data_IF_872407471033
#
_entry.id   IF_872407471033
#
_cell.length_a   1.000
_cell.length_b   1.000
_cell.length_c   1.000
_cell.angle_alpha   90.00
_cell.angle_beta   90.00
_cell.angle_gamma   90.00
#
_symmetry.space_group_name_H-M   'P 1'
#
loop_
_entity.id
_entity.type
_entity.pdbx_description
1 polymer ?
#
# COMPACT_ATOMS: atom_id res chain seq x y z
N UNK A 1 20.70 -13.12 -8.34
CA UNK A 1 19.54 -12.29 -8.86
C UNK A 1 19.73 -10.58 -7.78
N UNK A 2 19.83 -10.94 -7.30
CA UNK A 2 20.50 -9.71 -6.31
C UNK A 2 21.19 -8.37 -6.87
N UNK A 3 22.42 -8.91 -7.98
CA UNK A 3 23.02 -7.94 -8.35
C UNK A 3 21.81 -6.98 -9.41
N UNK A 4 21.71 -7.15 -10.56
CA UNK A 4 20.58 -6.69 -11.31
C UNK A 4 19.13 -6.35 -10.96
N UNK A 5 18.73 -6.71 -9.40
CA UNK A 5 17.24 -6.56 -9.02
C UNK A 5 18.08 -4.64 -8.10
N UNK A 6 18.99 -5.23 -7.73
CA UNK A 6 20.01 -3.57 -6.93
C UNK A 6 20.55 -2.66 -8.02
N UNK A 7 20.50 -2.95 -8.92
CA UNK A 7 20.86 -1.81 -10.23
C UNK A 7 19.91 -0.93 -10.16
N UNK A 8 18.66 -1.79 -10.22
CA UNK A 8 17.02 -1.07 -10.29
C UNK A 8 16.69 0.21 -9.19
N UNK A 9 17.34 -0.47 -7.90
CA UNK A 9 17.12 0.71 -6.77
C UNK A 9 17.77 1.00 -6.67
N UNK A 10 19.34 1.11 -7.28
CA UNK A 10 20.62 2.52 -7.34
C UNK A 10 19.89 3.36 -8.09
N UNK A 11 19.30 2.98 -9.43
CA UNK A 11 19.06 4.03 -10.28
C UNK A 11 17.95 5.20 -9.73
N UNK A 12 16.96 4.65 -8.88
CA UNK A 12 15.81 5.24 -7.69
C UNK A 12 16.24 6.06 -6.68
N UNK A 13 17.55 5.59 -6.14
CA UNK A 13 18.47 6.26 -4.96
C UNK A 13 18.52 7.90 -5.96
N UNK A 14 19.31 7.89 -7.07
CA UNK A 14 19.58 9.24 -7.80
C UNK A 14 18.61 10.47 -7.40
N UNK A 15 17.30 9.48 -8.13
CA UNK A 15 15.69 10.46 -8.25
C UNK A 15 15.89 10.92 -6.97
N UNK A 16 15.50 9.95 -5.57
CA UNK A 16 15.49 10.08 -4.05
C UNK A 16 16.46 11.55 -3.72
N UNK A 17 17.37 11.30 -4.00
CA UNK A 17 18.25 12.64 -3.89
C UNK A 17 18.20 13.65 -4.01
N UNK A 18 16.82 14.10 -5.10
CA UNK A 18 16.39 15.37 -6.01
C UNK A 18 15.52 15.71 -5.32
N UNK A 19 14.79 14.71 -4.56
CA UNK A 19 13.47 15.49 -3.15
C UNK A 19 13.96 16.05 -2.61
N UNK A 20 15.10 16.16 -1.53
CA UNK A 20 15.71 16.60 -0.75
C UNK A 20 16.44 18.16 -1.33
N UNK A 21 16.27 18.13 -2.15
CA UNK A 21 17.05 19.48 -2.86
C UNK A 21 15.98 20.16 -3.61
N UNK A 22 14.91 19.53 -4.53
CA UNK A 22 13.95 20.14 -4.82
C UNK A 22 12.40 19.51 -4.94
N UNK A 23 12.19 19.73 -3.77
CA UNK A 23 10.92 19.16 -3.10
C UNK A 23 9.98 19.90 -3.76
N UNK A 24 10.31 21.37 -3.60
CA UNK A 24 9.19 22.33 -3.76
C UNK A 24 9.40 21.97 -5.50
N UNK A 25 9.61 22.19 -6.55
CA UNK A 25 9.85 22.01 -7.93
C UNK A 25 9.12 21.04 -7.88
N UNK A 26 9.09 19.64 -7.25
CA UNK A 26 8.59 17.88 -7.62
C UNK A 26 7.22 18.34 -7.18
N UNK A 27 6.77 18.83 -5.93
CA UNK A 27 5.24 18.80 -5.41
C UNK A 27 4.65 19.69 -6.73
N UNK A 28 5.01 20.91 -7.14
CA UNK A 28 4.78 21.73 -8.12
C UNK A 28 4.40 20.85 -9.69
N UNK A 29 5.18 20.25 -10.02
CA UNK A 29 4.79 19.53 -11.16
C UNK A 29 3.78 18.22 -10.90
N UNK A 30 4.41 17.52 -9.69
CA UNK A 30 2.77 16.32 -9.16
C UNK A 30 1.18 17.21 -9.25
N UNK A 31 1.60 18.29 -8.55
CA UNK A 31 0.13 19.36 -8.80
C UNK A 31 0.03 19.56 -10.07
N UNK A 32 0.29 20.28 -10.68
CA UNK A 32 0.43 20.65 -12.02
C UNK A 32 -0.43 18.85 -13.26
N UNK A 33 0.29 17.87 -13.04
CA UNK A 33 0.19 16.92 -13.64
C UNK A 33 -1.08 16.15 -12.98
N UNK A 34 -1.67 16.68 -11.76
CA UNK A 34 -2.78 16.43 -11.25
C UNK A 34 -4.12 16.97 -12.00
N UNK A 35 -3.82 18.30 -12.06
CA UNK A 35 -4.52 19.20 -12.52
C UNK A 35 -5.20 19.08 -13.68
N UNK A 36 -3.99 19.04 -14.87
CA UNK A 36 -3.65 18.83 -16.27
C UNK A 36 -4.68 17.28 -16.68
N UNK A 37 -4.60 15.56 -16.01
CA UNK A 37 -4.93 15.04 -15.81
C UNK A 37 -6.67 15.18 -15.49
N UNK A 38 -7.11 16.03 -14.46
CA UNK A 38 -8.60 15.56 -13.83
C UNK A 38 -9.20 17.37 -14.78
N UNK A 39 -8.49 18.15 -15.74
CA UNK A 39 -9.03 19.30 -16.28
C UNK A 39 -10.62 19.49 -16.70
N UNK A 40 -10.50 17.88 -17.90
CA UNK A 40 -11.72 17.21 -18.16
C UNK A 40 -12.91 16.52 -17.40
N UNK A 41 -12.71 16.15 -16.42
CA UNK A 41 -13.70 15.52 -15.27
C UNK A 41 -14.59 16.65 -14.86
N UNK A 42 -15.75 16.15 -14.25
CA UNK A 42 -17.30 17.31 -13.93
C UNK A 42 -16.03 18.14 -12.82
N UNK A 43 -15.51 17.96 -11.67
CA UNK A 43 -14.27 18.60 -10.72
C UNK A 43 -14.00 19.53 -11.10
N UNK A 44 -12.92 18.46 -12.36
CA UNK A 44 -12.15 20.14 -12.81
C UNK A 44 -12.73 20.77 -13.77
N UNK A 45 -13.74 20.61 -14.37
CA UNK A 45 -14.43 22.02 -14.88
C UNK A 45 -15.20 23.06 -13.95
N UNK A 46 -16.11 22.75 -12.89
CA UNK A 46 -16.13 23.29 -12.19
C UNK A 46 -15.65 23.82 -11.44
N UNK A 47 -14.52 23.62 -11.06
CA UNK A 47 -13.15 24.75 -10.30
C UNK A 47 -12.26 25.06 -11.76
N UNK A 48 -12.59 24.93 -12.85
CA UNK A 48 -11.33 25.67 -13.88
C UNK A 48 -10.49 25.16 -14.26
N UNK A 49 -9.91 23.67 -13.68
CA UNK A 49 -8.45 23.32 -14.05
C UNK A 49 -7.75 23.23 -15.35
N UNK A 50 -8.66 24.05 -16.65
CA UNK A 50 -8.06 24.05 -17.40
C UNK A 50 -6.83 25.69 -17.80
N UNK A 51 -7.80 26.78 -16.96
CA UNK A 51 -7.13 27.76 -17.07
C UNK A 51 -6.00 27.84 -15.66
N UNK A 52 -6.03 26.85 -14.64
CA UNK A 52 -5.58 26.83 -13.38
C UNK A 52 -4.05 27.13 -13.54
N UNK A 53 -3.06 27.76 -12.59
CA UNK A 53 -1.84 28.20 -12.56
C UNK A 53 -1.23 27.71 -11.25
N UNK A 54 -0.60 26.76 -10.91
CA UNK A 54 0.11 26.42 -9.89
C UNK A 54 -0.94 26.10 -8.82
N UNK A 55 0.08 26.14 -7.67
CA UNK A 55 -0.28 26.18 -6.27
C UNK A 55 -1.17 27.43 -5.34
N UNK A 56 -1.04 28.92 -5.82
CA UNK A 56 -2.05 29.94 -5.39
C UNK A 56 -3.26 29.77 -5.91
N UNK A 57 -3.31 29.31 -7.35
CA UNK A 57 -4.41 29.41 -7.73
C UNK A 57 -5.90 28.00 -7.18
N UNK A 58 -4.94 27.33 -7.33
CA UNK A 58 -5.22 25.87 -6.77
C UNK A 58 -5.96 26.02 -5.28
N UNK A 59 -4.86 26.43 -4.50
CA UNK A 59 -5.70 26.68 -3.20
C UNK A 59 -6.89 28.30 -2.96
N UNK A 60 -6.50 28.76 -3.93
CA UNK A 60 -7.34 30.09 -3.97
C UNK A 60 -9.33 29.36 -4.42
N UNK A 61 -9.13 28.52 -5.79
CA UNK A 61 -10.49 27.79 -6.43
C UNK A 61 -10.84 26.91 -5.65
N UNK A 62 -10.11 25.74 -4.40
CA UNK A 62 -10.22 24.84 -4.86
C UNK A 62 -10.77 24.88 -2.59
N UNK A 63 -11.58 24.92 -2.40
CA UNK A 63 -12.07 24.43 -1.35
C UNK A 63 -11.52 23.31 -0.69
N UNK A 64 -11.46 22.73 0.71
CA UNK A 64 -10.87 21.91 1.82
C UNK A 64 -12.47 20.75 1.77
N UNK A 65 -12.32 19.94 1.35
CA UNK A 65 -13.25 19.37 1.44
C UNK A 65 -13.50 17.89 2.35
N UNK A 66 -14.54 17.49 2.96
CA UNK A 66 -14.89 16.21 3.30
C UNK A 66 -15.07 15.20 2.92
N UNK A 67 -14.98 14.20 3.19
CA UNK A 67 -15.28 13.10 2.43
C UNK A 67 -17.12 12.99 2.39
N UNK A 68 -18.38 13.57 3.15
CA UNK A 68 -19.13 14.02 3.28
C UNK A 68 -19.39 14.73 1.70
N UNK A 69 -19.15 15.75 1.70
CA UNK A 69 -19.08 16.68 0.37
C UNK A 69 -18.90 16.05 -0.90
N UNK A 70 -17.81 14.87 -0.96
CA UNK A 70 -17.49 13.96 -1.81
C UNK A 70 -17.85 13.41 -1.97
N UNK A 71 -18.75 12.79 -1.27
CA UNK A 71 -19.76 11.59 -1.43
C UNK A 71 -20.68 11.04 -2.28
N UNK A 72 -21.67 12.21 -2.51
CA UNK A 72 -22.61 11.69 -3.97
C UNK A 72 -21.93 11.52 -4.95
N UNK A 73 -20.53 11.94 -5.35
CA UNK A 73 -19.61 12.03 -6.60
C UNK A 73 -18.89 11.19 -6.65
N UNK A 74 -18.66 10.50 -5.29
CA UNK A 74 -18.01 8.95 -5.27
C UNK A 74 -18.77 7.82 -5.63
N UNK A 75 -20.05 8.09 -4.96
CA UNK A 75 -21.35 6.81 -5.18
C UNK A 75 -21.28 7.59 -6.34
N UNK A 76 -21.46 7.90 -7.86
CA UNK A 76 -21.60 8.27 -8.60
C UNK A 76 -20.91 7.19 -9.89
N UNK A 77 -19.39 7.64 -8.97
CA UNK A 77 -18.71 6.75 -9.75
C UNK A 77 -18.43 4.91 -9.95
N UNK A 78 -18.83 4.96 -8.43
CA UNK A 78 -19.18 3.60 -7.72
C UNK A 78 -19.99 2.75 -8.44
N UNK A 79 -21.52 3.77 -9.18
CA UNK A 79 -22.20 3.49 -9.79
C UNK A 79 -21.75 3.09 -11.73
N UNK A 80 -20.50 3.68 -12.19
CA UNK A 80 -20.10 3.26 -13.16
C UNK A 80 -19.89 4.91 -13.71
N UNK A 81 -19.91 6.11 -12.70
CA UNK A 81 -19.85 7.33 -13.86
C UNK A 81 -18.75 7.44 -13.79
N UNK A 82 -17.97 8.13 -15.41
CA UNK A 82 -16.81 8.16 -15.70
C UNK A 82 -16.58 10.02 -15.29
N UNK A 83 -15.22 10.05 -15.26
CA UNK A 83 -14.73 11.52 -15.36
C UNK A 83 -15.78 12.68 -14.26
N UNK A 84 -15.80 12.14 -13.45
CA UNK A 84 -16.99 12.75 -12.23
C UNK A 84 -15.28 13.39 -11.38
N UNK A 85 -14.76 12.26 -10.54
CA UNK A 85 -13.70 13.42 -9.54
C UNK A 85 -12.08 13.05 -10.35
N UNK A 86 -12.34 11.35 -11.06
CA UNK A 86 -11.48 11.60 -11.82
C UNK A 86 -11.17 10.98 -13.35
N UNK A 87 -10.36 11.16 -14.33
CA UNK A 87 -10.35 10.29 -15.42
C UNK A 87 -10.64 8.99 -15.95
N UNK A 88 -11.85 9.07 -16.74
CA UNK A 88 -12.02 7.75 -16.77
C UNK A 88 -12.94 6.65 -15.47
N UNK A 89 -12.68 4.99 -16.02
CA UNK A 89 -13.34 4.15 -14.98
C UNK A 89 -12.57 4.10 -13.49
N UNK A 90 -12.96 4.51 -12.33
CA UNK A 90 -12.14 3.59 -11.33
C UNK A 90 -13.44 2.31 -11.07
N UNK A 91 -12.35 1.52 -11.39
CA UNK A 91 -12.70 0.18 -10.52
C UNK A 91 -12.90 0.14 -9.12
N UNK A 92 -11.89 0.43 -8.31
CA UNK A 92 -11.48 0.12 -7.26
C UNK A 92 -11.88 0.80 -6.21
N UNK A 93 -12.57 0.98 -4.87
CA UNK A 93 -12.90 1.32 -3.59
C UNK A 93 -12.16 0.66 -2.31
N UNK A 94 -11.34 1.56 -1.74
CA UNK A 94 -10.70 1.10 -0.53
C UNK A 94 -11.80 1.45 0.66
N UNK A 95 -12.42 0.47 1.65
CA UNK A 95 -12.92 0.39 2.07
C UNK A 95 -12.23 1.33 3.74
N UNK A 96 -12.39 2.31 4.42
CA UNK A 96 -11.90 2.96 5.25
C UNK A 96 -12.73 2.27 7.16
N UNK A 97 -11.80 1.70 7.96
CA UNK A 97 -12.20 1.39 9.19
C UNK A 97 -12.86 2.60 9.92
N UNK A 98 -14.17 2.70 9.47
CA UNK A 98 -15.40 4.15 9.73
C UNK A 98 -15.09 4.03 11.36
N UNK A 99 -14.34 4.52 12.13
CA UNK A 99 -14.45 5.23 13.70
C UNK A 99 -15.08 6.47 13.80
N UNK A 100 -16.41 6.89 12.80
CA UNK A 100 -16.68 8.07 12.92
C UNK A 100 -18.34 8.05 12.36
N UNK A 101 -18.92 7.69 13.19
CA UNK A 101 -20.45 7.40 12.81
C UNK A 101 -21.23 6.00 12.24
N UNK A 102 -20.30 5.34 12.12
CA UNK A 102 -20.41 3.89 12.01
C UNK A 102 -20.64 3.27 10.38
N UNK A 103 -20.78 4.60 9.41
CA UNK A 103 -20.81 4.29 7.97
C UNK A 103 -19.25 4.18 7.71
N UNK A 104 -19.26 2.87 6.55
CA UNK A 104 -17.72 2.88 5.66
C UNK A 104 -17.91 3.78 5.13
N UNK A 105 -16.02 4.61 5.16
CA UNK A 105 -16.12 5.21 3.53
C UNK A 105 -15.80 5.18 2.52
N UNK A 106 -15.66 4.91 1.22
CA UNK A 106 -15.41 4.41 0.03
C UNK A 106 -14.27 5.15 -0.70
N UNK A 107 -13.11 5.17 -0.67
CA UNK A 107 -11.81 6.22 -1.21
C UNK A 107 -12.06 4.61 -2.54
N UNK A 108 -12.01 6.33 -3.89
CA UNK A 108 -11.31 5.41 -4.69
C UNK A 108 -10.11 5.78 -5.26
N UNK A 109 -9.70 4.29 -5.77
CA UNK A 109 -8.05 3.96 -5.91
C UNK A 109 -7.99 3.46 -7.62
N UNK A 110 -7.43 4.65 -8.24
CA UNK A 110 -7.63 5.17 -9.47
C UNK A 110 -6.23 4.19 -9.71
N UNK A 111 -5.90 4.01 -11.04
CA UNK A 111 -4.72 2.89 -11.50
C UNK A 111 -3.83 4.00 -11.52
N UNK A 112 -3.40 5.07 -11.90
CA UNK A 112 -2.50 6.09 -11.63
C UNK A 112 -1.74 6.05 -10.56
N UNK A 113 -3.19 6.13 -9.19
CA UNK A 113 -2.43 6.32 -7.59
C UNK A 113 -2.09 5.09 -6.81
N UNK A 114 -2.43 3.79 -7.69
CA UNK A 114 -1.89 2.57 -7.09
C UNK A 114 0.06 2.55 -7.99
N UNK A 115 -0.55 3.36 -8.81
CA UNK A 115 1.36 2.90 -9.84
C UNK A 115 2.55 4.12 -9.27
N UNK A 116 1.64 5.45 -9.38
CA UNK A 116 2.37 6.36 -8.56
C UNK A 116 3.05 7.11 -7.36
N UNK A 117 2.11 6.48 -6.63
CA UNK A 117 1.72 6.88 -5.14
C UNK A 117 1.90 5.22 -4.32
N UNK A 118 1.17 3.89 -4.28
CA UNK A 118 1.30 3.03 -3.43
C UNK A 118 2.48 2.14 -4.44
N UNK A 119 2.40 1.74 -5.10
CA UNK A 119 3.84 0.95 -5.71
C UNK A 119 5.23 1.58 -5.82
N UNK A 120 5.05 2.76 -5.97
CA UNK A 120 5.86 3.87 -5.86
C UNK A 120 6.86 3.95 -4.52
N UNK A 121 5.73 4.41 -4.19
CA UNK A 121 5.87 4.56 -2.55
C UNK A 121 6.66 3.46 -1.84
N UNK A 122 6.40 2.14 -2.01
CA UNK A 122 7.21 0.86 -1.45
C UNK A 122 7.97 0.85 -2.60
N UNK A 123 8.56 0.79 -3.25
CA UNK A 123 9.82 1.13 -4.47
C UNK A 123 10.55 1.71 -3.61
N UNK A 124 10.33 2.89 -3.18
CA UNK A 124 11.70 4.12 -2.66
C UNK A 124 11.65 3.59 -1.28
N UNK A 125 10.79 3.08 -0.57
CA UNK A 125 11.31 2.38 0.94
C UNK A 125 11.93 1.34 0.65
N UNK A 126 12.03 0.64 -0.45
CA UNK A 126 13.29 -0.59 -0.52
C UNK A 126 14.07 0.61 -1.23
N UNK A 127 14.46 1.33 -1.89
CA UNK A 127 15.77 1.73 -2.26
C UNK A 127 16.30 2.23 -0.79
N UNK A 128 15.90 3.50 -0.03
CA UNK A 128 16.01 3.67 0.76
C UNK A 128 16.66 2.95 2.38
N UNK A 129 15.88 1.89 1.81
CA UNK A 129 16.45 0.79 2.79
C UNK A 129 17.88 0.17 2.17
N UNK A 130 18.15 -0.01 0.97
CA UNK A 130 19.72 -0.45 0.56
C UNK A 130 20.23 0.54 0.37
N UNK A 131 19.73 1.83 -0.12
CA UNK A 131 21.16 3.08 0.92
C UNK A 131 21.55 2.82 1.60
N UNK A 132 20.71 2.64 2.78
CA UNK A 132 21.82 2.12 4.36
C UNK A 132 22.35 1.08 4.59
N UNK A 133 22.02 0.18 3.89
CA UNK A 133 22.23 -0.98 4.19
C UNK A 133 22.86 -1.81 2.20
N UNK A 134 24.03 -1.53 2.34
CA UNK A 134 24.67 -1.70 0.90
C UNK A 134 24.90 -3.72 1.20
N UNK A 135 25.47 -4.09 2.03
CA UNK A 135 25.40 -5.39 2.14
C UNK A 135 24.05 -6.20 2.59
N UNK A 136 23.05 -5.80 2.48
CA UNK A 136 21.67 -6.62 2.76
C UNK A 136 21.22 -7.44 1.56
N UNK A 137 20.76 -8.64 2.03
CA UNK A 137 20.83 -9.43 1.20
C UNK A 137 19.16 -10.01 1.07
N UNK A 138 18.43 -8.97 1.24
CA UNK A 138 16.57 -8.73 1.46
C UNK A 138 16.20 -9.58 0.07
N UNK A 139 16.30 -9.50 -1.18
CA UNK A 139 16.36 -10.45 -2.36
C UNK A 139 16.89 -11.41 -2.47
N UNK A 140 17.18 -12.17 -1.36
CA UNK A 140 17.87 -13.73 -1.54
C UNK A 140 16.98 -14.42 -1.12
N UNK A 141 15.64 -13.97 -0.31
CA UNK A 141 14.66 -14.76 0.13
C UNK A 141 13.58 -14.45 -0.41
N UNK A 142 12.37 -14.97 0.58
CA UNK A 142 10.59 -14.45 0.05
C UNK A 142 10.61 -13.11 1.02
N UNK A 143 9.44 -12.34 0.60
CA UNK A 143 8.97 -11.43 1.30
C UNK A 143 7.39 -11.65 1.98
N UNK A 144 7.29 -12.10 2.95
CA UNK A 144 5.90 -12.23 3.52
C UNK A 144 5.02 -10.72 3.78
N UNK A 145 4.51 -10.99 3.26
CA UNK A 145 3.18 -9.57 3.06
C UNK A 145 2.13 -10.24 3.17
N UNK A 146 1.50 -9.47 4.09
CA UNK A 146 -0.01 -9.57 5.36
C UNK A 146 -0.89 -8.04 4.07
N UNK A 147 -1.49 -8.71 4.03
CA UNK A 147 -3.04 -7.77 3.98
C UNK A 147 -4.33 -8.18 4.01
N UNK A 148 -5.25 -7.41 4.12
CA UNK A 148 -6.34 -7.29 4.30
C UNK A 148 -7.16 -8.42 3.29
N UNK A 149 -8.72 -8.24 3.17
CA UNK A 149 -9.54 -8.71 2.30
C UNK A 149 -10.13 -8.20 1.54
N UNK A 150 -10.87 -8.62 0.38
CA UNK A 150 -11.81 -8.01 -0.62
C UNK A 150 -13.12 -7.99 0.39
N UNK A 151 -14.10 -7.01 0.49
CA UNK A 151 -15.33 -7.22 1.00
C UNK A 151 -16.46 -7.29 -0.59
N UNK A 152 -16.35 -8.14 -0.86
CA UNK A 152 -18.06 -8.46 -1.93
C UNK A 152 -19.07 -7.83 -1.48
N UNK A 153 -19.50 -8.39 -0.23
CA UNK A 153 -20.71 -7.47 0.00
C UNK A 153 -20.88 -5.94 -0.34
N UNK A 154 -19.78 -5.24 -0.60
CA UNK A 154 -20.02 -4.25 -0.86
C UNK A 154 -19.87 -3.29 -2.19
N UNK A 155 -19.50 -4.72 -3.40
CA UNK A 155 -19.49 -4.28 -5.18
C UNK A 155 -20.85 -4.32 -5.50
N UNK A 156 -20.61 -3.26 -6.40
CA UNK A 156 -21.68 -3.17 -7.42
C UNK A 156 -21.17 -3.72 -8.72
N UNK A 157 -22.01 -3.72 -9.66
CA UNK A 157 -22.02 -4.02 -11.01
C UNK A 157 -20.39 -3.98 -10.99
N UNK A 158 -20.22 -2.50 -11.46
CA UNK A 158 -19.20 -1.58 -11.91
C UNK A 158 -17.92 -1.31 -10.63
N UNK A 159 -18.52 -1.66 -9.69
CA UNK A 159 -17.00 -1.20 -8.75
C UNK A 159 -17.04 -2.58 -7.75
N UNK A 160 -15.32 -2.63 -7.23
CA UNK A 160 -15.13 -3.76 -6.13
C UNK A 160 -14.71 -3.11 -5.03
N UNK A 161 -14.73 -3.33 -4.08
CA UNK A 161 -14.90 -3.22 -2.69
C UNK A 161 -13.18 -3.90 -2.09
N UNK A 162 -12.52 -3.63 -1.16
CA UNK A 162 -11.73 -4.35 -0.49
C UNK A 162 -10.46 -3.20 0.54
N UNK A 163 -10.14 -4.00 1.31
CA UNK A 163 -9.49 -3.40 2.02
C UNK A 163 -8.03 -2.71 0.96
N UNK A 164 -7.27 -2.01 1.05
CA UNK A 164 -6.71 -0.80 0.58
C UNK A 164 -5.10 -2.07 0.00
N UNK A 165 -4.85 -2.48 1.04
CA UNK A 165 -3.91 -3.92 0.60
C UNK A 165 -4.63 -5.18 0.50
N UNK A 166 -5.83 -5.12 0.51
CA UNK A 166 -6.07 -6.55 -0.42
C UNK A 166 -6.04 -5.79 -1.81
N UNK A 167 -6.40 -4.50 -2.40
CA UNK A 167 -6.79 -3.98 -3.70
C UNK A 167 -4.81 -3.82 -4.33
N UNK A 168 -4.06 -3.32 -3.50
CA UNK A 168 -2.52 -3.65 -3.59
C UNK A 168 -2.37 -5.39 -3.85
N UNK A 169 -2.24 -6.16 -3.14
CA UNK A 169 -2.41 -7.58 -3.46
C UNK A 169 -2.96 -7.90 -5.07
N UNK A 170 -4.18 -7.76 -4.84
CA UNK A 170 -4.74 -8.20 -6.36
C UNK A 170 -3.85 -6.83 -7.83
N UNK A 171 -3.92 -6.07 -7.39
CA UNK A 171 -3.24 -5.66 -8.82
C UNK A 171 -1.80 -5.47 -8.89
N UNK A 172 -0.67 -6.07 -7.60
CA UNK A 172 0.63 -6.63 -7.68
C UNK A 172 1.63 -6.93 -9.53
N UNK A 173 2.28 -6.86 -9.71
CA UNK A 173 2.74 -6.68 -10.74
C UNK A 173 2.75 -8.81 -10.26
N UNK A 174 2.79 -9.54 -11.86
CA UNK A 174 2.98 -10.96 -11.67
C UNK A 174 4.08 -11.60 -10.78
N UNK A 175 5.25 -10.47 -11.50
CA UNK A 175 6.65 -10.89 -11.22
C UNK A 175 6.93 -10.96 -9.50
N UNK A 176 6.53 -9.94 -9.13
CA UNK A 176 6.68 -9.59 -7.64
C UNK A 176 5.94 -11.12 -6.80
N UNK A 177 5.23 -11.19 -7.53
CA UNK A 177 4.34 -12.30 -6.81
C UNK A 177 5.13 -13.98 -6.97
N UNK A 178 6.11 -14.20 -7.42
CA UNK A 178 7.48 -15.09 -7.47
C UNK A 178 8.47 -15.31 -6.52
N UNK A 179 8.11 -13.68 -5.80
CA UNK A 179 9.33 -14.20 -4.22
C UNK A 179 8.20 -13.43 -3.19
N UNK A 180 6.83 -13.34 -3.34
CA UNK A 180 6.14 -12.68 -2.41
C UNK A 180 5.10 -13.77 -1.92
N UNK A 181 5.39 -14.25 -0.36
CA UNK A 181 4.37 -14.79 0.33
C UNK A 181 3.44 -14.20 1.51
N UNK A 182 2.72 -15.18 1.64
CA UNK A 182 1.80 -16.13 1.11
C UNK A 182 1.21 -15.86 -0.64
N UNK A 183 1.27 -16.77 -1.01
CA UNK A 183 0.20 -17.06 -2.50
C UNK A 183 -0.72 -15.81 -2.30
N UNK A 184 -1.46 -15.28 -3.41
CA UNK A 184 -2.46 -14.61 -3.57
C UNK A 184 -3.95 -15.26 -2.97
N UNK A 185 -4.36 -16.32 -3.45
CA UNK A 185 -5.53 -17.19 -2.90
C UNK A 185 -4.89 -17.25 -1.19
N UNK A 186 -4.50 -17.48 -0.57
CA UNK A 186 -3.97 -17.34 0.63
C UNK A 186 -4.46 -16.07 1.60
N UNK A 187 -3.19 -14.85 0.27
CA UNK A 187 -3.25 -13.83 0.97
C UNK A 187 -4.52 -12.90 1.27
N UNK A 188 -5.78 -13.14 0.21
CA UNK A 188 -7.11 -12.83 0.10
C UNK A 188 -8.04 -13.70 0.92
N UNK A 189 -7.77 -14.57 1.60
CA UNK A 189 -8.74 -14.70 2.74
C UNK A 189 -9.38 -13.77 3.52
N UNK A 190 -10.42 -14.05 3.35
CA UNK A 190 -11.49 -12.83 4.50
C UNK A 190 -11.85 -13.57 6.25
N UNK A 191 -11.68 -14.97 6.06
CA UNK A 191 -11.60 -15.31 7.57
C UNK A 191 -9.91 -15.34 8.03
N UNK A 192 -9.97 -14.33 8.87
CA UNK A 192 -8.75 -14.08 9.56
C UNK A 192 -7.86 -15.19 10.49
N UNK A 193 -8.67 -15.79 10.96
CA UNK A 193 -8.56 -17.41 11.49
C UNK A 193 -7.87 -18.20 10.68
N UNK A 194 -8.57 -18.72 9.77
CA UNK A 194 -8.15 -19.85 8.66
C UNK A 194 -6.72 -18.89 8.18
N UNK A 195 -6.80 -17.58 7.61
CA UNK A 195 -6.00 -17.17 6.97
C UNK A 195 -4.57 -17.13 8.27
N UNK A 196 -4.34 -16.67 9.13
CA UNK A 196 -3.64 -16.73 10.04
C UNK A 196 -2.77 -18.00 9.82
N UNK A 197 -3.15 -19.33 10.08
CA UNK A 197 -2.90 -20.35 10.36
C UNK A 197 -2.48 -21.30 9.03
N UNK A 198 -3.43 -20.84 7.91
CA UNK A 198 -2.40 -21.06 6.28
C UNK A 198 -1.15 -20.17 5.87
N UNK A 199 -1.04 -18.90 6.37
CA UNK A 199 0.15 -18.04 6.40
C UNK A 199 1.42 -18.35 6.70
N UNK A 200 0.83 -19.02 8.57
CA UNK A 200 2.21 -19.55 8.99
C UNK A 200 2.54 -20.86 8.96
N UNK A 201 1.70 -21.79 8.36
CA UNK A 201 2.52 -23.21 7.72
C UNK A 201 2.88 -22.83 6.29
N UNK A 202 2.65 -22.08 5.71
CA UNK A 202 2.92 -21.91 4.47
C UNK A 202 4.85 -21.26 4.82
N UNK A 203 4.65 -19.84 5.29
CA UNK A 203 5.91 -19.07 5.72
C UNK A 203 7.22 -19.92 6.68
N UNK A 204 6.70 -20.67 7.38
CA UNK A 204 7.51 -21.28 8.49
C UNK A 204 8.49 -22.28 7.79
N UNK A 205 8.64 -22.72 6.27
CA UNK A 205 9.77 -23.25 5.94
C UNK A 205 10.39 -22.80 4.90
N UNK A 206 10.07 -21.17 4.50
CA UNK A 206 10.86 -20.39 3.41
C UNK A 206 11.72 -19.71 4.21
N UNK A 207 12.75 -19.76 3.66
CA UNK A 207 13.77 -18.26 3.57
C UNK A 207 13.07 -17.05 3.75
N UNK A 208 12.60 -16.35 4.93
CA UNK A 208 11.89 -14.96 4.37
C UNK A 208 12.88 -13.96 5.18
N UNK A 209 13.31 -12.99 4.25
CA UNK A 209 14.02 -12.17 4.56
C UNK A 209 13.63 -10.86 4.88
N UNK A 210 12.09 -10.47 4.33
CA UNK A 210 11.32 -9.48 5.25
C UNK A 210 10.37 -9.73 5.10
N UNK A 211 9.36 -8.54 6.07
CA UNK A 211 8.11 -9.14 6.64
C UNK A 211 7.17 -7.46 6.14
N UNK A 212 6.03 -7.72 5.48
CA UNK A 212 5.69 -6.08 5.69
C UNK A 212 3.86 -6.71 5.71
N UNK A 213 3.42 -5.60 6.75
CA UNK A 213 1.47 -5.25 7.04
C UNK A 213 1.39 -4.69 8.38
N UNK A 214 0.43 -4.59 8.83
CA UNK A 214 0.01 -4.27 10.05
C UNK A 214 0.57 -4.98 11.14
N UNK A 215 1.81 -4.28 11.94
CA UNK A 215 2.09 -5.03 13.23
C UNK A 215 1.37 -5.57 13.94
N UNK A 216 0.19 -5.43 14.63
CA UNK A 216 -0.43 -6.43 15.56
C UNK A 216 -1.44 -7.63 14.77
N UNK A 217 -1.59 -7.79 13.59
CA UNK A 217 -1.89 -8.61 12.40
C UNK A 217 -0.31 -9.85 12.60
N UNK A 218 0.68 -9.28 12.04
CA UNK A 218 1.76 -9.63 12.01
C UNK A 218 2.49 -10.70 13.08
N UNK A 219 2.19 -9.78 14.26
CA UNK A 219 2.42 -10.50 15.81
C UNK A 219 1.48 -11.78 15.76
N UNK A 220 0.16 -11.70 15.75
CA UNK A 220 -1.00 -13.22 15.61
C UNK A 220 0.01 -14.40 14.73
N UNK A 221 0.43 -13.54 13.23
CA UNK A 221 0.68 -14.73 12.69
C UNK A 221 2.11 -15.27 13.13
N UNK A 222 3.16 -14.51 13.30
CA UNK A 222 4.34 -14.83 14.09
C UNK A 222 4.02 -15.81 15.36
N UNK A 223 2.90 -15.43 16.14
CA UNK A 223 3.07 -16.51 17.00
C UNK A 223 2.18 -17.68 17.04
N UNK A 224 1.55 -17.38 15.96
CA UNK A 224 0.80 -18.92 15.48
C UNK A 224 2.00 -19.62 14.74
N UNK A 225 2.90 -19.24 14.20
CA UNK A 225 4.35 -19.87 13.26
C UNK A 225 5.28 -20.51 14.64
N UNK A 226 5.48 -19.94 15.54
CA UNK A 226 5.98 -19.88 16.57
C UNK A 226 5.18 -21.30 17.78
N UNK A 227 4.09 -21.44 17.73
CA UNK A 227 3.36 -22.40 18.35
C UNK A 227 3.15 -24.02 17.61
N UNK A 228 3.27 -23.44 16.01
CA UNK A 228 3.58 -24.65 14.74
C UNK A 228 4.66 -25.56 15.03
N UNK A 229 6.22 -24.50 14.80
CA UNK A 229 7.17 -24.75 14.83
C UNK A 229 7.71 -25.45 15.63
N UNK A 230 7.07 -25.44 16.83
CA UNK A 230 7.66 -25.80 18.56
C UNK A 230 8.95 -24.25 18.96
N UNK A 231 9.49 -23.60 18.50
CA UNK A 231 10.19 -22.80 18.33
C UNK A 231 10.05 -21.38 19.10
N UNK A 232 10.77 -20.84 19.77
CA UNK A 232 10.75 -19.49 20.85
C UNK A 232 11.20 -18.32 20.51
N UNK A 233 11.58 -18.28 19.62
CA UNK A 233 12.89 -16.78 18.80
C UNK A 233 12.89 -17.04 17.01
N UNK A 234 12.18 -15.99 16.31
CA UNK A 234 12.20 -15.53 15.00
C UNK A 234 13.19 -16.11 14.38
N UNK A 235 14.35 -15.49 14.95
CA UNK A 235 16.02 -16.15 14.23
C UNK A 235 15.72 -17.62 13.71
N UNK A 236 15.37 -18.24 14.83
CA UNK A 236 15.67 -19.94 14.75
C UNK A 236 14.63 -20.51 13.37
N UNK A 237 13.71 -19.75 12.80
CA UNK A 237 12.58 -20.25 11.99
C UNK A 237 12.68 -19.43 10.51
N UNK A 238 13.43 -17.88 10.61
CA UNK A 238 13.73 -17.14 9.63
C UNK A 238 15.24 -16.70 9.92
N UNK A 239 16.10 -16.94 10.07
CA UNK A 239 17.76 -17.07 10.66
C UNK A 239 18.39 -15.43 9.43
N UNK A 240 17.78 -15.41 8.13
CA UNK A 240 18.09 -14.56 7.19
C UNK A 240 16.96 -13.30 7.39
N UNK A 241 16.27 -12.90 8.16
CA UNK A 241 15.47 -12.33 8.40
C UNK A 241 16.06 -10.45 8.69
N UNK A 242 15.79 -9.30 7.93
CA UNK A 242 16.61 -8.08 7.63
C UNK A 242 15.46 -7.31 8.16
N UNK A 243 14.43 -6.94 7.72
CA UNK A 243 13.47 -6.10 7.88
C UNK A 243 12.16 -6.46 7.56
N UNK A 244 11.04 -5.35 8.25
CA UNK A 244 9.94 -5.23 8.32
C UNK A 244 9.41 -3.55 7.89
N UNK A 245 8.31 -3.74 7.01
CA UNK A 245 8.07 -2.87 6.85
C UNK A 245 6.17 -2.49 7.16
N UNK A 246 6.33 -1.83 7.94
CA UNK A 246 4.79 -1.57 8.22
C UNK A 246 4.51 0.01 8.71
N UNK A 247 3.22 0.34 8.62
CA UNK A 247 2.38 1.32 8.74
C UNK A 247 1.36 1.64 9.49
N UNK A 248 0.54 2.87 9.85
CA UNK A 248 -1.10 2.62 10.35
C UNK A 248 -0.71 2.37 11.83
N UNK A 249 0.26 2.61 12.50
CA UNK A 249 0.50 2.13 14.22
C UNK A 249 1.17 3.51 14.77
N UNK A 250 1.45 4.04 15.56
CA UNK A 250 2.85 4.62 16.07
C UNK A 250 3.44 3.90 16.03
N UNK A 251 4.82 5.12 16.10
CA UNK A 251 6.23 4.48 16.16
C UNK A 251 6.44 3.30 17.22
N UNK A 252 5.94 4.11 18.08
CA UNK A 252 5.63 3.20 20.05
C UNK A 252 5.75 2.04 20.07
N UNK A 253 4.10 1.69 19.20
CA UNK A 253 3.35 0.32 18.94
C UNK A 253 4.30 -0.19 18.06
N UNK A 254 4.83 -0.30 16.69
CA UNK A 254 5.78 -0.79 16.12
C UNK A 254 6.67 -1.51 16.80
N UNK A 255 7.90 -0.28 17.79
CA UNK A 255 8.79 -0.50 18.43
C UNK A 255 9.01 -1.70 19.45
N UNK A 256 7.50 -1.78 20.15
CA UNK A 256 7.00 -2.73 21.38
C UNK A 256 7.02 -4.28 20.39
N UNK A 257 6.13 -4.37 19.29
CA UNK A 257 6.09 -5.45 18.53
C UNK A 257 7.26 -6.02 17.69
N UNK A 258 8.57 -5.19 17.72
CA UNK A 258 9.61 -5.74 17.26
C UNK A 258 10.21 -6.37 18.71
N UNK A 259 10.74 -5.86 19.33
CA UNK A 259 10.75 -5.98 20.98
C UNK A 259 10.33 -7.15 21.55
N UNK A 260 9.31 -7.06 21.23
CA UNK A 260 8.33 -8.78 21.66
C UNK A 260 8.58 -10.26 21.05
N UNK A 261 8.84 -9.82 19.44
CA UNK A 261 9.29 -11.00 18.80
C UNK A 261 10.88 -11.16 18.92
N UNK A 262 11.87 -10.18 19.53
CA UNK A 262 13.16 -10.66 19.84
C UNK A 262 13.16 -11.13 21.21
N UNK A 263 12.06 -10.82 22.68
CA UNK A 263 12.40 -11.45 23.29
C UNK A 263 11.56 -12.91 23.86
N UNK A 264 10.60 -12.79 23.16
CA UNK A 264 10.09 -14.61 22.62
C UNK A 264 10.98 -15.17 21.81
#
# INVERSE_FOLDING_TARGET
>A
MTGVVRKVFESRQLELEKHQNEGKALQEAVLSWLIAEAKETEFGRNHAFATMKGYDEFTKNIPINTYEELKDSIDRMRHGETDVLWPGRVKWYAKSSGTTNDKSKFIPVSREGLKRMHYKGGFDAVAMYLQNNPKSRIFDGRSLILGGSHAPNYNLKDSLVGDLSAILIENINPLANLVRIPKKKTALISDFEIKRDKIAREAMNKNVTNISGVPSWMLSVLTRMMEISGKTHLEEVWPNIEMFFHGGVEAKIGRAVQQECRDR
#
